data_IF_855271720050
#
_entry.id   IF_855271720050
#
_cell.length_a   1.000
_cell.length_b   1.000
_cell.length_c   1.000
_cell.angle_alpha   90.00
_cell.angle_beta   90.00
_cell.angle_gamma   90.00
#
_symmetry.space_group_name_H-M   'P 1'
#
loop_
_entity.id
_entity.type
_entity.pdbx_description
1 polymer ?
#
# COMPACT_ATOMS: atom_id res chain seq x y z
N UNK A 1 -5.61 59.78 -67.62
CA UNK A 1 -5.29 60.04 -66.27
C UNK A 1 -6.36 59.32 -65.04
N UNK A 2 -7.75 59.97 -65.31
CA UNK A 2 -8.66 59.40 -64.25
C UNK A 2 -9.18 58.01 -64.58
N UNK A 3 -9.20 57.53 -65.90
CA UNK A 3 -9.03 55.99 -65.39
C UNK A 3 -8.15 55.09 -64.74
N UNK A 4 -6.89 55.49 -65.13
CA UNK A 4 -5.60 54.96 -64.34
C UNK A 4 -5.55 54.79 -62.90
N UNK A 5 -5.83 55.90 -62.56
CA UNK A 5 -6.04 56.23 -60.83
C UNK A 5 -8.05 55.59 -60.83
N UNK A 6 -8.29 54.94 -60.82
CA UNK A 6 -9.84 54.23 -61.11
C UNK A 6 -9.26 53.23 -60.87
N UNK A 7 -8.66 52.72 -61.68
CA UNK A 7 -8.04 51.27 -61.82
C UNK A 7 -7.42 50.83 -60.38
N UNK A 8 -6.32 51.86 -60.45
CA UNK A 8 -5.35 51.61 -58.99
C UNK A 8 -6.23 51.25 -57.48
N UNK A 9 -7.26 52.38 -57.50
CA UNK A 9 -8.41 52.16 -56.38
C UNK A 9 -8.97 51.01 -56.09
N UNK A 10 -9.35 50.50 -56.98
CA UNK A 10 -10.29 48.89 -57.30
C UNK A 10 -9.25 47.63 -57.07
N UNK A 11 -8.04 47.85 -57.48
CA UNK A 11 -6.55 47.00 -57.21
C UNK A 11 -6.73 46.53 -55.71
N UNK A 12 -6.22 48.00 -54.91
CA UNK A 12 -5.52 48.44 -53.99
C UNK A 12 -6.86 47.59 -53.00
N UNK A 13 -8.36 48.33 -52.89
CA UNK A 13 -9.53 47.63 -52.32
C UNK A 13 -9.39 46.10 -52.56
N UNK A 14 -9.49 45.36 -53.58
CA UNK A 14 -9.51 44.20 -53.77
C UNK A 14 -8.56 43.50 -53.12
N UNK A 15 -6.89 43.66 -53.06
CA UNK A 15 -6.00 43.35 -52.41
C UNK A 15 -6.16 43.39 -50.91
N UNK A 16 -6.81 44.83 -50.51
CA UNK A 16 -7.59 45.01 -48.60
C UNK A 16 -8.35 43.86 -48.67
N UNK A 17 -9.26 43.67 -49.40
CA UNK A 17 -10.00 42.38 -48.88
C UNK A 17 -10.16 41.14 -48.87
N UNK A 18 -8.90 40.56 -49.93
CA UNK A 18 -8.20 39.89 -49.71
C UNK A 18 -7.34 39.59 -48.37
N UNK A 19 -6.64 40.03 -48.02
CA UNK A 19 -5.75 40.59 -47.21
C UNK A 19 -6.35 39.94 -45.65
N UNK A 20 -7.43 41.22 -45.70
CA UNK A 20 -8.62 40.80 -44.64
C UNK A 20 -9.06 39.26 -44.47
N UNK A 21 -10.13 38.86 -45.97
CA UNK A 21 -10.65 37.41 -45.55
C UNK A 21 -9.76 36.39 -45.48
N UNK A 22 -7.80 36.47 -45.67
CA UNK A 22 -6.83 35.52 -45.42
C UNK A 22 -6.53 35.65 -43.72
N UNK A 23 -6.55 36.56 -43.26
CA UNK A 23 -5.71 37.08 -42.01
C UNK A 23 -7.58 37.04 -40.86
N UNK A 24 -8.73 36.79 -41.51
CA UNK A 24 -9.71 35.98 -40.71
C UNK A 24 -10.16 34.56 -40.76
N UNK A 25 -9.75 34.02 -42.18
CA UNK A 25 -9.47 32.72 -41.54
C UNK A 25 -8.38 32.07 -40.86
N UNK A 26 -7.16 32.73 -41.27
CA UNK A 26 -5.79 32.38 -40.37
C UNK A 26 -6.20 32.34 -38.70
N UNK A 27 -6.91 33.39 -38.32
CA UNK A 27 -7.10 33.55 -36.71
C UNK A 27 -8.48 32.56 -36.56
N UNK A 28 -9.26 32.12 -37.73
CA UNK A 28 -10.23 30.94 -37.03
C UNK A 28 -9.47 30.03 -37.02
N UNK A 29 -8.53 29.75 -37.79
CA UNK A 29 -7.42 28.26 -37.66
C UNK A 29 -6.56 28.50 -36.25
N UNK A 30 -6.04 29.48 -35.85
CA UNK A 30 -5.38 29.54 -34.96
C UNK A 30 -6.07 29.78 -33.04
N UNK A 31 -7.06 30.20 -33.53
CA UNK A 31 -8.37 29.80 -32.24
C UNK A 31 -8.53 28.54 -31.66
N UNK A 32 -8.77 27.72 -33.35
CA UNK A 32 -8.77 26.40 -32.74
C UNK A 32 -7.58 25.46 -32.24
N UNK A 33 -6.80 25.84 -33.04
CA UNK A 33 -5.78 25.27 -32.44
C UNK A 33 -4.80 25.70 -30.64
N UNK A 34 -5.39 26.83 -30.42
CA UNK A 34 -5.42 27.40 -28.87
C UNK A 34 -6.31 26.79 -28.39
N UNK A 35 -7.84 26.33 -28.69
CA UNK A 35 -8.35 25.76 -27.92
C UNK A 35 -7.86 23.65 -27.89
N UNK A 36 -7.29 23.23 -28.61
CA UNK A 36 -6.88 21.68 -28.96
C UNK A 36 -5.57 22.27 -27.71
N UNK A 37 -4.90 22.89 -27.67
CA UNK A 37 -3.95 22.83 -26.57
C UNK A 37 -3.93 23.14 -25.24
N UNK A 38 -4.78 23.88 -25.29
CA UNK A 38 -5.88 24.19 -23.54
C UNK A 38 -6.02 22.86 -23.31
N UNK A 39 -6.87 21.99 -23.88
CA UNK A 39 -7.79 20.82 -23.88
C UNK A 39 -6.59 19.54 -23.56
N UNK A 40 -5.00 19.64 -24.56
CA UNK A 40 -4.72 18.93 -24.26
C UNK A 40 -2.95 19.33 -22.51
N UNK A 41 -3.18 20.82 -22.71
CA UNK A 41 -2.57 21.00 -21.39
C UNK A 41 -3.31 20.59 -20.03
N UNK A 42 -4.67 20.90 -19.67
CA UNK A 42 -5.49 20.60 -18.93
C UNK A 42 -5.45 18.86 -18.66
N UNK A 43 -5.65 17.93 -19.68
CA UNK A 43 -5.71 16.65 -19.83
C UNK A 43 -4.22 15.72 -19.39
N UNK A 44 -2.96 16.61 -19.91
CA UNK A 44 -2.19 16.43 -19.72
C UNK A 44 -1.68 16.73 -17.53
N UNK A 45 -2.18 17.96 -17.39
CA UNK A 45 -2.53 17.95 -15.45
C UNK A 45 -2.63 17.29 -15.08
N UNK A 46 -4.15 16.61 -15.52
CA UNK A 46 -5.01 15.54 -14.79
C UNK A 46 -4.33 14.30 -14.54
N UNK A 47 -3.33 13.82 -15.92
CA UNK A 47 -2.75 12.78 -15.82
C UNK A 47 -1.81 12.66 -14.66
N UNK A 48 -0.80 14.08 -14.96
CA UNK A 48 -0.18 14.44 -13.39
C UNK A 48 -0.57 14.18 -12.38
N UNK A 49 -1.61 14.30 -12.24
CA UNK A 49 -2.50 14.60 -10.75
C UNK A 49 -2.72 13.34 -10.20
N UNK A 50 -3.32 12.23 -11.54
CA UNK A 50 -3.33 11.18 -11.07
C UNK A 50 -2.34 9.87 -11.04
N UNK A 51 -1.35 10.24 -11.53
CA UNK A 51 0.11 9.31 -11.49
C UNK A 51 0.24 9.97 -9.93
N UNK A 52 0.46 10.65 -9.85
CA UNK A 52 0.86 11.45 -8.50
C UNK A 52 0.34 10.98 -6.79
N UNK A 53 -0.90 11.09 -7.78
CA UNK A 53 -2.09 10.34 -6.55
C UNK A 53 -1.97 8.87 -6.26
N UNK A 54 -1.71 8.09 -7.41
CA UNK A 54 -1.50 6.32 -7.44
C UNK A 54 0.07 6.29 -6.82
N UNK A 55 1.04 6.83 -7.07
CA UNK A 55 2.13 7.02 -6.21
C UNK A 55 2.12 7.04 -5.05
N UNK A 56 1.64 8.07 -4.36
CA UNK A 56 1.30 8.32 -2.34
C UNK A 56 0.34 7.09 -2.59
N UNK A 57 -0.57 6.82 -3.23
CA UNK A 57 -1.48 5.07 -2.69
C UNK A 57 -0.51 4.07 -2.84
N UNK A 58 0.43 3.97 -3.69
CA UNK A 58 1.14 2.98 -3.46
C UNK A 58 2.14 2.99 -2.37
N UNK A 59 2.55 3.93 -1.74
CA UNK A 59 3.29 4.23 -0.47
C UNK A 59 2.61 3.60 0.64
N UNK A 60 1.44 4.13 0.68
CA UNK A 60 0.58 4.16 1.62
C UNK A 60 -0.10 2.94 1.96
N UNK A 61 0.01 1.55 0.94
CA UNK A 61 0.00 0.26 0.36
C UNK A 61 0.97 -0.07 0.66
N UNK A 62 2.24 0.41 0.88
CA UNK A 62 3.47 -0.53 1.03
C UNK A 62 3.33 -0.49 3.01
N UNK A 63 3.32 0.83 3.44
CA UNK A 63 3.52 0.38 4.78
C UNK A 63 2.51 -0.24 5.25
N UNK A 64 1.25 -0.11 4.85
CA UNK A 64 0.32 -1.24 5.37
C UNK A 64 0.67 -2.33 5.17
N UNK A 65 0.99 -2.43 4.22
CA UNK A 65 2.03 -4.21 4.08
C UNK A 65 2.85 -4.31 5.43
N UNK A 66 3.93 -3.39 5.43
CA UNK A 66 4.84 -3.47 6.71
C UNK A 66 3.96 -3.37 7.60
N UNK A 67 3.15 -3.05 8.01
CA UNK A 67 2.56 -2.73 9.39
C UNK A 67 2.00 -3.78 9.87
N UNK A 68 0.86 -4.80 8.76
CA UNK A 68 0.66 -6.07 8.98
C UNK A 68 1.56 -7.00 8.81
N UNK A 69 2.47 -6.83 8.48
CA UNK A 69 3.97 -8.12 8.39
C UNK A 69 4.25 -7.28 10.06
N UNK A 70 4.72 -6.81 10.38
CA UNK A 70 4.72 -6.15 12.12
C UNK A 70 3.99 -6.87 13.03
N UNK A 71 2.67 -6.87 12.85
CA UNK A 71 1.28 -7.20 13.41
C UNK A 71 1.23 -8.97 13.44
N UNK A 72 1.42 -9.44 12.16
CA UNK A 72 1.88 -11.22 12.23
C UNK A 72 3.17 -11.74 12.95
N UNK A 73 4.04 -10.89 12.91
CA UNK A 73 5.32 -11.24 13.53
C UNK A 73 5.42 -11.26 15.10
N UNK A 74 4.31 -10.52 15.65
CA UNK A 74 3.89 -10.16 17.07
C UNK A 74 2.87 -11.09 17.55
N UNK A 75 1.90 -11.19 16.55
CA UNK A 75 0.89 -12.64 16.99
C UNK A 75 1.32 -13.26 16.87
N UNK A 76 2.65 -14.29 16.00
CA UNK A 76 3.33 -15.36 15.62
C UNK A 76 4.14 -15.27 17.09
N UNK A 77 4.87 -14.33 17.81
CA UNK A 77 5.91 -13.72 18.77
C UNK A 77 4.84 -14.43 19.95
N UNK A 78 3.57 -14.01 20.35
CA UNK A 78 2.52 -14.18 21.37
C UNK A 78 1.89 -15.67 20.97
N UNK A 79 1.65 -16.42 20.05
CA UNK A 79 1.11 -17.26 19.67
C UNK A 79 2.22 -18.08 20.28
N UNK A 80 3.11 -18.31 20.48
CA UNK A 80 4.33 -19.38 21.14
C UNK A 80 4.69 -18.84 22.07
N UNK A 81 4.54 -17.59 22.73
CA UNK A 81 4.26 -17.30 24.40
C UNK A 81 3.11 -17.81 24.97
N UNK A 82 2.07 -17.75 24.22
CA UNK A 82 0.83 -18.44 24.91
C UNK A 82 0.59 -19.75 24.77
N UNK A 83 0.97 -20.84 23.96
CA UNK A 83 1.48 -22.15 24.30
C UNK A 83 2.45 -22.53 25.66
N UNK A 84 1.84 -21.56 26.84
CA UNK A 84 1.68 -21.56 28.02
C UNK A 84 2.76 -22.81 28.66
N UNK A 85 3.29 -23.19 28.34
CA UNK A 85 4.81 -23.82 29.30
C UNK A 85 5.38 -23.28 28.76
N UNK A 86 6.66 -22.72 29.08
CA UNK A 86 8.07 -22.15 28.44
C UNK A 86 9.14 -23.64 28.51
N UNK A 87 10.07 -24.12 27.86
CA UNK A 87 10.58 -25.13 28.23
C UNK A 87 10.82 -25.94 28.86
N UNK A 88 10.96 -25.14 30.44
CA UNK A 88 10.90 -25.83 31.45
C UNK A 88 9.71 -26.53 32.10
N UNK A 89 8.23 -26.02 31.27
CA UNK A 89 6.85 -26.73 31.63
C UNK A 89 6.85 -27.66 31.05
N UNK A 90 7.06 -27.68 29.49
CA UNK A 90 6.97 -28.82 28.80
C UNK A 90 8.37 -30.31 29.42
N UNK A 91 9.51 -29.54 29.45
CA UNK A 91 10.04 -31.08 30.10
C UNK A 91 9.63 -31.00 31.61
N UNK A 92 9.44 -30.09 32.63
CA UNK A 92 8.65 -30.64 33.84
C UNK A 92 7.23 -31.90 33.74
N UNK A 93 6.30 -31.73 32.68
CA UNK A 93 5.54 -32.79 32.17
C UNK A 93 6.20 -33.86 31.60
N UNK A 94 7.33 -33.77 30.67
CA UNK A 94 8.31 -35.14 30.30
C UNK A 94 8.14 -35.94 31.60
N UNK A 95 8.97 -35.29 32.85
CA UNK A 95 9.27 -35.97 33.99
C UNK A 95 8.47 -36.51 34.96
N UNK A 96 6.89 -35.50 35.04
CA UNK A 96 5.95 -36.03 35.78
C UNK A 96 5.17 -37.50 34.97
N UNK A 97 5.29 -37.17 33.86
CA UNK A 97 4.70 -38.52 32.61
C UNK A 97 5.59 -40.10 33.03
N UNK A 98 7.01 -39.36 33.43
CA UNK A 98 7.84 -40.84 33.82
C UNK A 98 7.82 -41.24 35.43
N UNK A 99 6.98 -40.94 35.91
CA UNK A 99 6.38 -40.67 37.23
C UNK A 99 7.59 -39.92 38.07
N UNK A 100 7.87 -38.88 37.71
CA UNK A 100 9.41 -37.94 38.91
C UNK A 100 8.59 -37.48 39.92
N UNK A 101 8.97 -37.09 41.07
CA UNK A 101 8.27 -36.38 41.92
C UNK A 101 8.48 -35.30 42.12
N UNK A 102 7.73 -34.40 43.09
CA UNK A 102 7.28 -33.11 43.07
C UNK A 102 8.57 -32.55 43.16
N UNK A 103 9.53 -32.85 44.15
CA UNK A 103 10.93 -32.06 44.49
C UNK A 103 11.56 -32.45 42.98
N UNK A 104 11.73 -33.65 42.66
CA UNK A 104 12.71 -33.83 41.67
C UNK A 104 11.94 -32.52 40.22
N UNK A 105 11.04 -32.49 39.75
CA UNK A 105 10.36 -31.56 39.46
C UNK A 105 10.80 -30.27 39.32
N UNK A 106 10.78 -30.36 40.63
CA UNK A 106 11.04 -28.72 41.27
C UNK A 106 12.67 -28.19 40.83
N UNK A 107 13.24 -29.29 41.07
CA UNK A 107 14.73 -28.99 41.02
C UNK A 107 15.64 -29.38 39.70
N UNK A 108 15.02 -29.76 38.99
CA UNK A 108 15.18 -30.41 37.65
C UNK A 108 14.81 -29.16 36.67
N UNK A 109 13.50 -28.62 37.08
CA UNK A 109 12.78 -27.53 35.83
C UNK A 109 12.56 -25.89 36.42
N UNK A 110 13.42 -26.07 37.70
CA UNK A 110 13.23 -24.51 38.30
C UNK A 110 11.73 -23.93 38.27
N UNK A 111 10.88 -24.69 39.16
CA UNK A 111 9.07 -24.63 39.01
C UNK A 111 9.21 -24.39 40.64
N UNK A 112 7.90 -23.48 40.46
CA UNK A 112 7.80 -23.00 42.29
C UNK A 112 6.98 -24.79 42.70
N UNK A 113 6.84 -24.63 43.82
CA UNK A 113 6.18 -25.88 44.54
C UNK A 113 4.75 -26.11 43.80
N UNK A 114 4.08 -24.88 44.01
CA UNK A 114 2.73 -25.19 43.95
C UNK A 114 2.67 -25.64 41.66
N UNK A 115 3.33 -25.14 41.21
CA UNK A 115 3.68 -25.51 39.90
C UNK A 115 3.73 -27.02 39.32
N UNK A 116 5.14 -27.29 39.97
CA UNK A 116 5.45 -29.06 40.21
C UNK A 116 4.33 -29.55 40.53
N UNK A 117 3.71 -29.36 41.60
CA UNK A 117 2.94 -30.22 42.50
C UNK A 117 1.24 -30.28 41.60
N UNK A 118 0.71 -29.16 41.03
CA UNK A 118 -0.35 -29.41 39.66
C UNK A 118 0.60 -30.01 38.17
N UNK A 119 1.43 -30.10 37.98
CA UNK A 119 2.18 -30.68 36.66
C UNK A 119 2.30 -32.10 37.03
N UNK A 120 2.98 -32.19 37.87
CA UNK A 120 2.65 -33.61 38.60
C UNK A 120 1.57 -34.51 39.09
N UNK A 121 0.39 -33.31 39.37
CA UNK A 121 -1.35 -34.28 39.74
C UNK A 121 -1.93 -34.61 38.20
N UNK A 122 -1.56 -33.46 37.08
CA UNK A 122 -2.28 -33.38 35.98
C UNK A 122 -1.56 -34.09 35.40
N UNK A 123 -0.75 -35.01 35.24
CA UNK A 123 0.51 -35.55 33.89
C UNK A 123 0.51 -37.12 34.77
N UNK A 124 0.59 -37.19 35.93
CA UNK A 124 1.24 -38.59 36.28
C UNK A 124 -0.03 -39.62 35.81
N UNK A 125 -0.43 -39.33 35.73
CA UNK A 125 -2.29 -40.86 35.18
C UNK A 125 -2.23 -40.60 33.06
N UNK A 126 -1.55 -39.55 32.65
CA UNK A 126 -1.46 -39.55 31.10
C UNK A 126 -0.91 -40.82 30.68
N UNK A 127 0.07 -41.59 31.03
CA UNK A 127 0.41 -42.47 30.65
C UNK A 127 -0.76 -44.01 31.02
N UNK A 128 -1.72 -43.94 31.32
CA UNK A 128 -2.67 -44.98 31.51
C UNK A 128 -3.97 -45.77 31.01
N UNK A 129 -4.26 -44.79 29.82
CA UNK A 129 -5.16 -45.11 29.39
C UNK A 129 -5.28 -44.93 28.02
N UNK A 130 -4.33 -46.31 27.72
CA UNK A 130 -4.05 -46.91 26.11
C UNK A 130 -4.04 -48.64 26.28
N UNK A 131 -4.93 -48.99 26.89
CA UNK A 131 -4.75 -50.93 27.82
C UNK A 131 -6.87 -51.31 27.43
#
# INVERSE_FOLDING_TARGET
MILIAAGAAVLALAALAVAGYLVQRSRAHTRWLATMDSRWADLAEQLKALTAGALGQGERLNRLEEDLGRLRHRLDTVASQETGGGPAFAQAIRLARRGAGVEEVMETCGLSRMEAELVVTLHRGEDGDAG
#
